data_IF_558551743178
#
_entry.id   IF_558551743178
#
_cell.length_a   1.000
_cell.length_b   1.000
_cell.length_c   1.000
_cell.angle_alpha   90.00
_cell.angle_beta   90.00
_cell.angle_gamma   90.00
#
_symmetry.space_group_name_H-M   'P 1'
#
loop_
_entity.id
_entity.type
_entity.pdbx_description
1 polymer ?
#
# COMPACT_ATOMS: atom_id res chain seq x y z
N UNK A 1 -3.30 -27.49 -33.21
CA UNK A 1 -4.06 -26.51 -31.75
C UNK A 1 -3.49 -25.46 -32.50
N UNK A 2 -4.01 -24.13 -33.22
CA UNK A 2 -3.61 -23.28 -34.04
C UNK A 2 -2.82 -22.30 -33.00
N UNK A 3 -1.58 -21.86 -33.66
CA UNK A 3 -0.87 -21.14 -32.71
C UNK A 3 -1.17 -19.26 -32.71
N UNK A 4 -2.30 -19.02 -33.20
CA UNK A 4 -3.21 -18.18 -33.20
C UNK A 4 -3.75 -18.22 -31.54
N UNK A 5 -4.50 -19.20 -30.77
CA UNK A 5 -5.09 -19.67 -29.71
C UNK A 5 -4.37 -19.51 -28.55
N UNK A 6 -2.83 -19.89 -28.46
CA UNK A 6 -2.02 -19.80 -27.57
C UNK A 6 -1.75 -18.40 -27.12
N UNK A 7 -1.31 -17.82 -28.17
CA UNK A 7 -1.17 -15.77 -28.21
C UNK A 7 -2.13 -15.06 -27.63
N UNK A 8 -3.19 -15.33 -27.52
CA UNK A 8 -4.59 -14.82 -27.15
C UNK A 8 -4.66 -15.27 -25.39
N UNK A 9 -4.27 -16.33 -25.38
CA UNK A 9 -4.88 -16.52 -23.92
C UNK A 9 -3.48 -16.48 -22.80
N UNK A 10 -2.30 -16.10 -23.50
CA UNK A 10 -1.35 -15.42 -23.19
C UNK A 10 -0.91 -14.59 -22.79
N UNK A 11 -1.56 -13.75 -23.68
CA UNK A 11 -2.11 -12.03 -23.55
C UNK A 11 -3.31 -11.78 -22.74
N UNK A 12 -4.28 -12.53 -22.77
CA UNK A 12 -4.74 -12.36 -21.37
C UNK A 12 -4.30 -12.72 -20.07
N UNK A 13 -3.39 -14.01 -20.19
CA UNK A 13 -3.04 -14.32 -19.11
C UNK A 13 -2.03 -13.07 -18.26
N UNK A 14 -1.22 -12.56 -19.43
CA UNK A 14 -0.17 -11.10 -18.91
C UNK A 14 -0.97 -10.67 -18.50
N UNK A 15 -2.19 -9.91 -19.25
CA UNK A 15 -3.46 -8.82 -18.88
C UNK A 15 -3.76 -9.32 -17.20
N UNK A 16 -4.27 -9.91 -17.14
CA UNK A 16 -4.83 -10.08 -15.78
C UNK A 16 -4.05 -10.39 -14.49
N UNK A 17 -2.86 -10.80 -14.62
CA UNK A 17 -1.58 -10.75 -13.48
C UNK A 17 -0.87 -8.92 -13.28
N UNK A 18 -0.95 -8.49 -14.77
CA UNK A 18 -0.87 -6.88 -14.44
C UNK A 18 -1.88 -6.32 -13.36
N UNK A 19 -2.86 -6.66 -13.70
CA UNK A 19 -4.20 -6.06 -13.71
C UNK A 19 -4.37 -6.11 -12.21
N UNK A 20 -3.97 -7.51 -11.83
CA UNK A 20 -3.60 -7.91 -10.00
C UNK A 20 -2.75 -7.32 -9.69
N UNK A 21 -1.61 -7.45 -10.16
CA UNK A 21 -0.22 -6.77 -9.10
C UNK A 21 -0.67 -5.19 -9.57
N UNK A 22 -1.05 -4.52 -10.29
CA UNK A 22 -1.34 -3.02 -10.23
C UNK A 22 -2.35 -2.82 -9.23
N UNK A 23 -3.62 -3.72 -9.23
CA UNK A 23 -4.73 -3.39 -8.17
C UNK A 23 -4.62 -4.07 -7.04
N UNK A 24 -3.39 -4.84 -6.37
CA UNK A 24 -3.48 -5.53 -5.13
C UNK A 24 -1.71 -3.97 -4.96
N UNK A 25 -1.18 -3.88 -5.71
CA UNK A 25 -0.48 -2.28 -5.20
C UNK A 25 -1.19 -0.72 -4.94
N UNK A 26 -1.89 -0.66 -5.81
CA UNK A 26 -2.60 0.67 -5.64
C UNK A 26 -3.92 0.51 -4.94
N UNK A 27 -4.70 -0.66 -5.21
CA UNK A 27 -6.08 -0.36 -4.52
C UNK A 27 -5.66 -0.94 -3.39
N UNK A 28 -5.63 -2.35 -2.58
CA UNK A 28 -4.93 -3.03 -1.60
C UNK A 28 -3.82 -2.65 -0.58
N UNK A 29 -2.85 -2.04 -1.11
CA UNK A 29 -1.82 -1.82 -0.66
C UNK A 29 -1.43 -1.04 0.10
N UNK A 30 -2.52 0.18 0.45
CA UNK A 30 -2.62 1.04 1.44
C UNK A 30 -3.43 0.85 2.53
N UNK A 31 -4.44 -0.10 2.58
CA UNK A 31 -5.02 -0.80 3.31
C UNK A 31 -3.89 -1.72 4.38
N UNK A 32 -3.20 -2.14 3.85
CA UNK A 32 -2.21 -3.41 3.99
C UNK A 32 -1.10 -2.53 4.73
N UNK A 33 -0.62 -1.38 4.30
CA UNK A 33 0.37 -0.48 4.97
C UNK A 33 -0.34 -0.27 6.47
N UNK A 34 -1.61 0.36 6.02
CA UNK A 34 -2.53 0.76 7.39
C UNK A 34 -2.61 -0.09 8.46
N UNK A 35 -3.09 -1.73 7.89
CA UNK A 35 -2.82 -2.52 8.71
C UNK A 35 -1.77 -3.37 9.73
N UNK A 36 -0.51 -3.14 8.76
CA UNK A 36 1.01 -3.17 9.27
C UNK A 36 1.53 -2.19 10.54
N UNK A 37 0.87 -0.73 10.11
CA UNK A 37 0.81 0.18 11.61
C UNK A 37 0.26 -0.31 12.40
N UNK A 38 -0.79 -0.84 12.01
CA UNK A 38 -1.57 -0.65 13.78
C UNK A 38 -1.29 -2.13 14.15
N UNK A 39 -1.03 -2.96 13.61
CA UNK A 39 -0.33 -4.31 14.18
C UNK A 39 1.30 -4.36 15.11
N UNK A 40 2.15 -2.92 14.17
CA UNK A 40 2.71 -2.47 15.21
C UNK A 40 2.78 -1.79 16.63
N UNK A 41 1.48 -0.99 16.81
CA UNK A 41 1.35 -0.48 16.89
C UNK A 41 0.33 -1.36 18.54
N UNK A 42 -0.26 -1.95 18.36
CA UNK A 42 -1.06 -2.91 19.09
C UNK A 42 -0.73 -4.54 19.16
N UNK A 43 0.06 -5.33 18.44
CA UNK A 43 -0.06 -6.88 18.14
C UNK A 43 0.90 -6.76 19.10
N UNK A 44 1.44 -8.12 19.71
CA UNK A 44 2.37 -8.96 20.68
C UNK A 44 2.65 -8.12 21.91
N UNK A 45 1.79 -7.35 22.63
CA UNK A 45 1.95 -7.26 23.98
C UNK A 45 1.33 -8.10 25.01
N UNK A 46 2.31 -8.78 25.38
CA UNK A 46 2.50 -10.39 26.16
C UNK A 46 1.16 -9.99 27.36
N UNK A 47 0.08 -11.00 27.15
CA UNK A 47 -0.55 -11.31 28.51
C UNK A 47 0.51 -11.54 29.59
N UNK A 48 0.61 -11.15 30.65
CA UNK A 48 0.79 -11.79 31.73
C UNK A 48 -0.22 -12.24 33.16
N UNK A 49 -0.72 -12.81 33.31
CA UNK A 49 -1.65 -12.66 34.34
C UNK A 49 -3.08 -12.15 34.06
N UNK A 50 -3.97 -12.46 33.16
CA UNK A 50 -4.68 -11.00 32.71
C UNK A 50 -4.65 -10.06 33.00
N UNK A 51 -3.65 -9.57 32.98
CA UNK A 51 -3.26 -7.91 32.65
C UNK A 51 -2.13 -7.63 31.37
N UNK A 52 -2.75 -7.03 30.60
CA UNK A 52 -2.01 -6.76 29.07
C UNK A 52 -0.83 -5.60 29.98
N UNK A 53 0.50 -6.47 30.21
CA UNK A 53 1.95 -5.85 30.56
C UNK A 53 2.66 -4.76 28.89
N UNK A 54 1.89 -3.50 28.88
CA UNK A 54 2.04 -2.74 28.18
C UNK A 54 3.42 -2.02 28.35
N UNK A 55 4.33 -2.85 27.55
CA UNK A 55 5.74 -2.77 27.42
C UNK A 55 5.73 -2.17 25.84
N UNK A 56 5.07 -1.00 25.88
CA UNK A 56 5.39 -0.11 24.91
C UNK A 56 6.74 0.25 24.45
N UNK A 57 7.32 -0.89 23.16
CA UNK A 57 8.41 -0.32 23.00
C UNK A 57 8.71 0.51 21.86
N UNK A 58 9.54 1.71 22.42
CA UNK A 58 9.39 2.95 21.46
C UNK A 58 9.37 2.68 20.22
N UNK A 59 10.12 1.84 19.52
CA UNK A 59 10.47 1.75 18.04
C UNK A 59 9.36 0.80 17.58
N UNK A 60 8.68 0.08 17.95
CA UNK A 60 7.44 -0.10 17.30
C UNK A 60 6.20 0.94 17.00
N UNK A 61 6.59 2.18 18.33
CA UNK A 61 5.22 3.21 18.13
C UNK A 61 5.71 4.19 16.82
N UNK A 62 7.27 4.06 16.79
CA UNK A 62 7.75 4.99 15.96
C UNK A 62 7.63 3.93 14.37
N UNK A 63 7.66 2.92 14.09
CA UNK A 63 7.53 2.15 12.82
C UNK A 63 5.93 2.62 12.44
N UNK A 64 5.03 2.59 13.66
CA UNK A 64 3.47 2.68 13.24
C UNK A 64 3.37 3.65 12.77
N UNK A 65 4.27 5.11 13.20
CA UNK A 65 3.99 6.21 13.02
C UNK A 65 4.61 6.49 11.69
N UNK A 66 5.59 5.93 11.69
CA UNK A 66 6.12 6.28 9.72
C UNK A 66 5.39 5.50 8.60
N UNK A 67 4.54 4.49 9.09
CA UNK A 67 3.52 3.61 8.14
C UNK A 67 2.64 4.44 8.05
N UNK A 68 2.06 5.18 8.93
CA UNK A 68 0.97 6.10 8.53
C UNK A 68 1.13 7.33 7.83
N UNK A 69 2.20 8.06 8.49
CA UNK A 69 2.67 8.86 7.74
C UNK A 69 3.29 8.90 6.15
N UNK A 70 3.38 7.46 5.84
CA UNK A 70 3.46 7.25 3.88
C UNK A 70 2.30 6.92 3.76
N UNK A 71 1.33 6.59 4.01
CA UNK A 71 0.10 6.35 4.02
C UNK A 71 -0.53 8.01 3.66
N UNK A 72 -0.73 8.72 4.50
CA UNK A 72 -1.05 10.11 4.17
C UNK A 72 -0.13 10.88 3.35
N UNK A 73 0.66 10.73 3.36
CA UNK A 73 1.54 11.03 1.96
C UNK A 73 1.24 10.42 0.62
N UNK A 74 1.00 9.27 0.55
CA UNK A 74 0.23 8.34 -0.79
C UNK A 74 -0.89 9.04 -1.05
N UNK A 75 -2.02 8.98 -0.12
CA UNK A 75 -3.15 9.74 -0.57
C UNK A 75 -2.99 11.30 -0.90
N UNK A 76 -2.45 11.94 0.08
CA UNK A 76 -1.74 12.96 -0.56
C UNK A 76 -1.37 13.58 -2.16
N UNK A 77 -0.45 12.84 -2.47
CA UNK A 77 -0.28 12.52 -3.79
C UNK A 77 -0.90 12.14 -4.91
N UNK A 78 -1.84 11.37 -4.32
CA UNK A 78 -2.86 10.63 -5.28
C UNK A 78 -3.90 11.67 -5.40
N UNK A 79 -4.01 12.38 -4.38
CA UNK A 79 -5.33 13.05 -4.10
C UNK A 79 -4.69 14.54 -5.37
N UNK A 80 -3.41 15.29 -5.41
CA UNK A 80 -2.90 16.13 -5.91
C UNK A 80 -2.86 16.04 -6.68
N UNK A 81 -2.66 14.70 -7.53
CA UNK A 81 -2.07 13.92 -9.21
C UNK A 81 -3.81 14.33 -9.87
N UNK A 82 -4.94 13.97 -8.86
CA UNK A 82 -5.99 13.68 -9.25
C UNK A 82 -6.94 15.07 -9.48
N UNK A 83 -6.87 16.25 -8.64
CA UNK A 83 -7.35 17.34 -8.57
C UNK A 83 -6.28 18.64 -9.35
N UNK A 84 -4.73 18.26 -9.40
CA UNK A 84 -4.34 19.00 -9.98
C UNK A 84 -3.36 18.60 -11.37
N UNK A 85 -3.54 17.34 -11.75
CA UNK A 85 -2.69 16.51 -12.81
C UNK A 85 -1.98 17.18 -13.80
N UNK A 86 -2.44 18.21 -14.22
CA UNK A 86 -1.94 18.81 -15.51
C UNK A 86 -1.15 20.24 -14.83
N UNK A 87 -1.71 21.03 -14.34
CA UNK A 87 -0.80 22.07 -13.92
C UNK A 87 0.33 21.47 -12.82
N UNK A 88 0.32 20.96 -12.18
CA UNK A 88 1.15 20.28 -10.93
C UNK A 88 2.38 19.54 -11.65
N UNK A 89 2.24 18.57 -12.60
CA UNK A 89 3.33 17.73 -13.57
C UNK A 89 3.93 18.62 -14.11
N UNK A 90 3.35 19.88 -14.71
CA UNK A 90 4.39 20.82 -14.94
C UNK A 90 5.11 22.24 -14.25
N UNK A 91 4.54 22.39 -13.31
CA UNK A 91 5.20 22.73 -11.82
C UNK A 91 6.43 22.36 -11.76
N UNK A 92 6.25 21.07 -11.29
CA UNK A 92 7.20 20.28 -10.47
C UNK A 92 8.87 19.61 -11.87
N UNK A 93 8.31 20.09 -13.09
CA UNK A 93 9.30 19.60 -14.56
C UNK A 93 9.05 18.16 -14.61
N UNK A 94 8.19 17.29 -14.46
CA UNK A 94 8.22 15.88 -14.85
C UNK A 94 7.67 15.71 -16.05
N UNK A 95 6.79 16.20 -16.90
CA UNK A 95 6.55 16.52 -18.44
C UNK A 95 6.07 17.46 -19.06
#
# INVERSE_FOLDING_TARGET
MNQFNAEYFLGVGKAVVTVLVVGVLFGAGLPALFAAGLNSLYGGEPEVGGVVAATKNPARIALAWAAFALVIALIAFGILVIIFGKPLLQAVGLV
#
